data_IF_581603045124
#
_entry.id   IF_581603045124
#
_cell.length_a   1.000
_cell.length_b   1.000
_cell.length_c   1.000
_cell.angle_alpha   90.00
_cell.angle_beta   90.00
_cell.angle_gamma   90.00
#
_symmetry.space_group_name_H-M   'P 1'
#
loop_
_entity.id
_entity.type
_entity.pdbx_description
1 polymer ?
#
# COMPACT_ATOMS: atom_id res chain seq x y z
N UNK A 1 -7.54 42.23 26.12
CA UNK A 1 -7.88 41.76 24.59
C UNK A 1 -8.29 40.64 24.19
N UNK A 2 -8.75 40.65 23.28
CA UNK A 2 -10.30 39.74 22.83
C UNK A 2 -10.04 38.57 22.95
N UNK A 3 -10.52 37.55 23.49
CA UNK A 3 -10.84 35.84 23.42
C UNK A 3 -12.17 36.02 22.33
N UNK A 4 -11.74 34.75 21.34
CA UNK A 4 -12.95 34.16 20.68
C UNK A 4 -13.33 33.06 20.81
N UNK A 5 -14.59 33.29 21.89
CA UNK A 5 -15.08 31.89 21.61
C UNK A 5 -15.85 30.79 20.69
N UNK A 6 -15.41 29.71 20.12
CA UNK A 6 -16.41 29.09 19.02
C UNK A 6 -17.90 28.85 19.84
N UNK A 7 -18.86 29.05 18.99
CA UNK A 7 -20.26 28.54 19.05
C UNK A 7 -20.42 27.27 18.58
N UNK A 8 -20.90 26.41 19.28
CA UNK A 8 -21.27 24.95 18.13
C UNK A 8 -23.25 25.56 18.00
N UNK A 9 -23.33 24.97 17.05
CA UNK A 9 -24.75 25.29 16.49
C UNK A 9 -25.05 23.36 16.04
N UNK A 10 -25.98 23.14 16.96
CA UNK A 10 -26.84 22.19 16.84
C UNK A 10 -28.17 22.72 16.25
N UNK A 11 -28.69 21.65 15.03
CA UNK A 11 -29.85 22.07 14.47
C UNK A 11 -30.77 20.40 14.27
N UNK A 12 -31.48 20.55 15.09
CA UNK A 12 -32.79 19.35 14.97
C UNK A 12 -33.63 19.79 14.24
N UNK A 13 -34.27 18.44 13.66
CA UNK A 13 -35.90 18.23 13.28
C UNK A 13 -36.43 19.21 12.00
N UNK A 14 -36.90 18.07 10.77
CA UNK A 14 -38.26 18.40 11.05
C UNK A 14 -38.60 16.74 10.02
N UNK A 15 -39.67 15.93 10.47
CA UNK A 15 -40.20 15.08 10.02
C UNK A 15 -41.91 15.98 9.13
N UNK A 16 -41.46 15.17 8.04
CA UNK A 16 -43.42 15.27 7.02
C UNK A 16 -43.77 13.92 6.88
N UNK A 17 -44.87 13.36 7.05
CA UNK A 17 -45.68 12.39 7.32
C UNK A 17 -46.52 13.09 5.95
N UNK A 18 -46.66 12.42 4.60
CA UNK A 18 -47.83 12.36 3.57
C UNK A 18 -48.14 10.79 3.11
N UNK A 19 -49.86 11.07 3.27
CA UNK A 19 -50.50 9.66 2.73
C UNK A 19 -51.01 9.60 1.96
N UNK A 20 -51.03 8.90 0.76
CA UNK A 20 -51.80 9.08 -0.79
C UNK A 20 -52.09 7.75 -1.41
N UNK A 21 -53.56 7.51 -1.50
CA UNK A 21 -53.60 6.15 -1.39
C UNK A 21 -54.38 5.62 -2.94
N UNK A 22 -54.46 4.52 -3.47
CA UNK A 22 -55.41 3.63 -4.22
C UNK A 22 -54.81 4.08 -5.69
N UNK A 23 -54.63 2.73 -6.41
CA UNK A 23 -55.93 1.77 -6.65
C UNK A 23 -55.13 1.02 -8.26
N UNK A 24 -54.89 -0.15 -8.99
CA UNK A 24 -55.78 -1.35 -8.55
C UNK A 24 -55.89 -2.22 -10.21
N UNK A 25 -56.16 -3.24 -10.25
CA UNK A 25 -56.39 -4.21 -11.24
C UNK A 25 -55.45 -3.75 -12.57
N UNK A 26 -55.24 -4.59 -13.57
CA UNK A 26 -55.55 -6.18 -13.82
C UNK A 26 -54.78 -6.94 -15.06
N UNK A 27 -55.12 -8.17 -14.65
CA UNK A 27 -54.24 -9.07 -15.89
C UNK A 27 -54.71 -9.05 -17.26
N UNK A 28 -54.35 -9.13 -18.44
CA UNK A 28 -54.63 -9.56 -19.43
C UNK A 28 -53.68 -10.50 -20.54
N UNK A 29 -54.44 -11.56 -20.55
CA UNK A 29 -53.76 -12.91 -21.26
C UNK A 29 -53.97 -12.46 -23.06
N UNK A 30 -52.80 -12.93 -23.98
CA UNK A 30 -53.70 -13.16 -25.54
C UNK A 30 -52.67 -13.85 -26.27
N UNK A 31 -53.52 -14.71 -26.48
CA UNK A 31 -52.64 -15.92 -27.66
C UNK A 31 -52.59 -15.46 -28.60
N UNK A 32 -51.57 -16.27 -29.33
CA UNK A 32 -52.07 -16.66 -31.24
C UNK A 32 -50.50 -16.29 -31.85
N UNK A 33 -50.61 -17.72 -32.30
CA UNK A 33 -50.47 -18.40 -33.72
C UNK A 33 -48.86 -17.99 -34.41
N UNK A 34 -48.05 -19.16 -33.91
CA UNK A 34 -47.55 -19.83 -35.38
C UNK A 34 -46.50 -19.65 -36.55
N UNK A 35 -45.67 -20.48 -36.73
CA UNK A 35 -44.58 -20.97 -37.90
C UNK A 35 -43.44 -19.83 -38.41
N UNK A 36 -42.53 -20.55 -38.63
CA UNK A 36 -41.93 -21.82 -38.87
C UNK A 36 -39.96 -21.53 -38.47
N UNK A 37 -39.49 -22.44 -36.97
CA UNK A 37 -38.08 -22.87 -36.77
C UNK A 37 -37.40 -22.98 -38.31
N UNK A 38 -36.70 -21.66 -38.46
CA UNK A 38 -35.31 -21.01 -39.12
C UNK A 38 -33.68 -21.90 -38.58
N UNK A 39 -32.95 -23.39 -39.02
CA UNK A 39 -32.39 -23.88 -38.26
C UNK A 39 -31.18 -22.85 -38.31
N UNK A 40 -30.75 -22.43 -37.01
CA UNK A 40 -29.58 -21.55 -36.66
C UNK A 40 -28.38 -22.91 -36.63
N UNK A 41 -27.26 -22.45 -37.66
CA UNK A 41 -25.97 -23.49 -38.13
C UNK A 41 -25.24 -22.57 -36.86
N UNK A 42 -25.09 -23.18 -35.08
CA UNK A 42 -24.20 -22.80 -35.07
C UNK A 42 -22.41 -22.69 -35.12
N UNK A 43 -22.54 -21.63 -34.81
CA UNK A 43 -20.98 -20.72 -35.47
C UNK A 43 -19.94 -21.54 -33.99
N UNK A 44 -19.34 -22.18 -34.77
CA UNK A 44 -17.96 -22.60 -33.64
C UNK A 44 -17.30 -21.59 -32.68
N UNK A 45 -17.84 -21.74 -31.40
CA UNK A 45 -17.65 -21.03 -30.11
C UNK A 45 -15.86 -20.62 -30.54
N UNK A 46 -15.41 -19.19 -30.67
CA UNK A 46 -13.63 -18.95 -31.02
C UNK A 46 -13.72 -19.54 -29.32
N UNK A 47 -12.73 -20.50 -29.34
CA UNK A 47 -11.73 -20.95 -28.15
C UNK A 47 -10.95 -19.37 -27.63
N UNK A 48 -11.27 -19.02 -26.36
CA UNK A 48 -10.62 -18.40 -25.79
C UNK A 48 -9.45 -18.26 -25.92
N UNK A 49 -8.78 -17.25 -26.97
CA UNK A 49 -7.02 -16.82 -26.42
C UNK A 49 -6.63 -16.79 -25.52
N UNK A 50 -5.34 -17.64 -24.60
CA UNK A 50 -4.99 -18.01 -23.62
C UNK A 50 -4.44 -16.27 -22.99
N UNK A 51 -5.11 -15.29 -22.45
CA UNK A 51 -5.14 -13.89 -21.98
C UNK A 51 -3.17 -14.09 -21.56
N UNK A 52 -2.44 -13.20 -21.91
CA UNK A 52 -1.08 -13.06 -21.07
C UNK A 52 -1.14 -12.91 -19.76
N UNK A 53 -0.26 -13.60 -19.17
CA UNK A 53 -0.14 -13.60 -17.70
C UNK A 53 0.42 -11.90 -17.17
N UNK A 54 -0.29 -11.34 -16.12
CA UNK A 54 0.06 -9.85 -15.77
C UNK A 54 1.59 -9.78 -15.64
N UNK A 55 2.13 -8.81 -16.03
CA UNK A 55 3.41 -8.60 -15.76
C UNK A 55 4.17 -7.25 -14.32
N UNK A 56 4.99 -7.82 -14.19
CA UNK A 56 5.35 -6.39 -13.48
C UNK A 56 5.82 -4.88 -14.67
N UNK A 57 5.58 -4.09 -14.16
CA UNK A 57 6.30 -2.91 -14.28
C UNK A 57 8.01 -3.43 -14.43
N UNK A 58 8.61 -2.91 -16.21
CA UNK A 58 9.76 -3.73 -16.15
C UNK A 58 9.98 -4.89 -16.28
N UNK A 59 8.75 -5.45 -16.93
CA UNK A 59 8.53 -6.88 -17.26
C UNK A 59 8.96 -8.11 -16.15
N UNK A 60 8.35 -9.35 -16.76
CA UNK A 60 8.25 -10.80 -16.37
C UNK A 60 7.53 -10.53 -14.65
N UNK A 61 7.83 -11.21 -13.74
CA UNK A 61 6.66 -12.32 -12.84
C UNK A 61 7.19 -12.14 -11.21
N UNK A 62 8.92 -11.72 -11.47
CA UNK A 62 9.74 -11.86 -9.77
C UNK A 62 9.98 -10.21 -10.39
N UNK A 63 9.63 -9.92 -8.66
CA UNK A 63 10.54 -8.45 -8.18
C UNK A 63 11.70 -8.70 -8.56
N UNK A 64 12.68 -9.58 -7.83
CA UNK A 64 14.29 -9.34 -7.56
C UNK A 64 14.63 -10.26 -7.94
N UNK A 65 15.66 -11.17 -8.52
CA UNK A 65 17.06 -9.86 -8.59
C UNK A 65 17.27 -8.81 -9.73
N UNK A 66 16.30 -8.32 -10.83
CA UNK A 66 16.43 -7.84 -12.00
C UNK A 66 16.16 -6.61 -11.57
N UNK A 67 15.74 -5.92 -11.01
CA UNK A 67 15.22 -4.65 -10.51
C UNK A 67 15.36 -4.09 -9.06
N UNK A 68 15.51 -2.91 -8.78
CA UNK A 68 15.42 -2.09 -7.47
C UNK A 68 14.39 -0.96 -7.63
N UNK A 69 14.23 -0.66 -6.90
CA UNK A 69 13.12 0.33 -6.55
C UNK A 69 13.80 1.54 -5.58
N UNK A 70 13.45 2.89 -6.25
CA UNK A 70 13.28 4.28 -5.70
C UNK A 70 11.88 4.61 -5.84
N UNK A 71 11.74 4.93 -4.62
CA UNK A 71 10.56 5.57 -4.13
C UNK A 71 10.05 6.98 -3.81
N UNK A 72 8.58 7.39 -3.90
CA UNK A 72 8.54 8.48 -3.14
C UNK A 72 7.74 8.19 -2.47
N UNK A 73 7.22 8.34 -1.06
CA UNK A 73 6.89 8.42 0.59
C UNK A 73 5.69 9.62 0.60
N UNK A 74 4.34 9.45 1.08
CA UNK A 74 3.62 10.05 1.81
C UNK A 74 1.89 9.72 1.36
N UNK A 75 1.50 10.24 2.43
CA UNK A 75 0.23 10.45 2.15
C UNK A 75 -0.49 11.97 1.41
N UNK A 76 -0.83 11.67 0.37
CA UNK A 76 -1.78 12.21 -1.00
C UNK A 76 -2.94 13.64 -0.18
N UNK A 77 -2.23 14.37 -0.73
CA UNK A 77 -3.02 15.48 -0.03
C UNK A 77 -2.28 16.48 1.75
N UNK A 78 -1.62 15.37 2.13
CA UNK A 78 -0.71 15.93 3.75
C UNK A 78 0.25 15.99 3.83
N UNK A 79 1.13 16.96 3.02
CA UNK A 79 2.62 17.78 2.93
C UNK A 79 3.59 17.11 4.23
N UNK A 80 3.25 17.13 5.41
CA UNK A 80 3.71 16.35 6.65
C UNK A 80 3.29 15.09 6.83
N UNK A 81 2.92 14.49 6.49
CA UNK A 81 3.46 12.95 5.87
C UNK A 81 4.19 12.34 4.92
N UNK A 82 4.91 13.35 4.28
CA UNK A 82 6.20 12.90 3.59
C UNK A 82 6.18 13.39 2.17
N UNK A 83 7.17 13.56 1.09
CA UNK A 83 7.17 14.22 0.08
C UNK A 83 6.31 13.92 -1.09
N UNK A 84 5.21 12.92 -1.24
CA UNK A 84 4.28 12.36 -2.09
C UNK A 84 3.20 13.36 -2.11
N UNK A 85 3.19 13.25 -0.58
CA UNK A 85 1.72 14.68 -0.16
C UNK A 85 1.91 15.80 -0.36
N UNK A 86 3.01 16.50 -1.07
CA UNK A 86 3.34 17.65 -1.24
C UNK A 86 3.04 17.95 -2.68
N UNK A 87 2.79 17.40 -3.49
CA UNK A 87 1.71 17.68 -4.93
C UNK A 87 0.59 16.56 -5.46
N UNK A 88 0.49 16.73 -6.73
CA UNK A 88 -0.46 15.77 -7.29
C UNK A 88 0.23 14.49 -7.75
N UNK A 89 -1.23 13.63 -8.28
CA UNK A 89 -0.55 12.33 -9.15
C UNK A 89 0.61 12.78 -10.08
N UNK A 90 0.20 14.00 -11.18
CA UNK A 90 1.26 13.84 -12.25
C UNK A 90 2.25 14.07 -11.65
N UNK A 91 2.68 15.55 -10.81
CA UNK A 91 3.99 15.74 -10.15
C UNK A 91 4.68 14.63 -9.90
N UNK A 92 3.92 14.28 -8.77
CA UNK A 92 4.71 12.51 -7.84
C UNK A 92 5.44 12.00 -8.74
N UNK A 93 4.90 11.64 -10.60
CA UNK A 93 5.36 10.97 -11.25
C UNK A 93 6.50 11.41 -11.71
N UNK A 94 6.51 12.88 -12.28
CA UNK A 94 7.35 13.25 -12.21
C UNK A 94 8.62 13.07 -11.84
N UNK A 95 8.69 13.67 -10.31
CA UNK A 95 9.75 13.99 -9.45
C UNK A 95 10.40 12.49 -9.08
N UNK A 96 9.33 10.99 -8.62
CA UNK A 96 9.71 9.91 -8.02
C UNK A 96 10.29 9.54 -9.77
N UNK A 97 10.41 9.83 -10.84
CA UNK A 97 11.17 9.58 -12.08
C UNK A 97 12.44 9.96 -12.23
N UNK A 98 12.37 11.38 -12.09
CA UNK A 98 13.76 12.03 -11.94
C UNK A 98 14.48 11.46 -10.41
N UNK A 99 13.95 11.12 -9.71
CA UNK A 99 14.38 10.27 -8.42
C UNK A 99 15.25 9.29 -8.44
N UNK A 100 14.58 8.15 -9.54
CA UNK A 100 14.85 6.93 -9.99
C UNK A 100 16.10 7.04 -10.95
N UNK A 101 16.01 8.14 -11.74
CA UNK A 101 17.06 8.23 -12.56
C UNK A 101 18.60 8.71 -12.03
N UNK A 102 18.14 9.36 -10.65
CA UNK A 102 19.83 9.75 -10.48
C UNK A 102 20.30 8.68 -9.74
N UNK A 103 19.57 7.38 -9.80
CA UNK A 103 20.06 5.61 -8.98
C UNK A 103 20.93 5.08 -10.28
N UNK A 104 20.28 4.93 -11.39
CA UNK A 104 20.88 4.90 -12.77
C UNK A 104 22.49 4.47 -12.40
N UNK A 105 23.09 5.50 -12.39
CA UNK A 105 24.38 5.47 -12.50
C UNK A 105 25.79 4.62 -11.24
N UNK A 106 24.33 4.09 -10.35
CA UNK A 106 24.84 3.12 -9.18
C UNK A 106 24.21 2.03 -8.92
N UNK A 107 23.29 1.73 -10.29
CA UNK A 107 22.75 0.63 -10.26
C UNK A 107 23.34 -0.45 -11.32
N UNK A 108 23.46 -1.96 -11.26
CA UNK A 108 23.29 -2.58 -12.84
C UNK A 108 22.46 -3.06 -12.49
N UNK A 109 21.35 -3.04 -11.88
CA UNK A 109 19.63 -3.57 -11.86
C UNK A 109 19.38 -2.14 -12.40
N UNK A 110 17.92 -2.92 -13.42
CA UNK A 110 16.95 -1.54 -13.59
C UNK A 110 16.55 -1.15 -12.41
N UNK A 111 16.54 0.34 -12.27
CA UNK A 111 16.10 1.35 -11.43
C UNK A 111 14.68 1.53 -11.88
N UNK A 112 13.67 1.31 -10.88
CA UNK A 112 11.89 1.65 -11.11
C UNK A 112 11.21 2.40 -10.21
N UNK A 113 10.90 3.58 -10.45
CA UNK A 113 10.92 4.50 -9.64
C UNK A 113 9.22 3.84 -9.39
N UNK A 114 8.86 4.06 -7.47
CA UNK A 114 7.77 3.66 -6.66
C UNK A 114 7.17 4.54 -6.31
N UNK A 115 5.58 4.79 -5.88
CA UNK A 115 5.00 5.42 -4.81
C UNK A 115 5.13 4.57 -3.36
N UNK A 116 5.30 5.04 -2.49
CA UNK A 116 4.78 4.07 -1.40
C UNK A 116 3.98 5.33 -0.46
N UNK A 117 2.71 4.74 -0.49
CA UNK A 117 1.16 5.74 -0.28
C UNK A 117 0.66 5.18 1.09
N UNK A 118 0.65 6.27 1.80
CA UNK A 118 0.29 6.23 3.09
C UNK A 118 -1.21 5.62 3.07
N UNK A 119 -1.60 4.64 3.12
CA UNK A 119 -3.58 4.54 2.70
C UNK A 119 -4.20 4.55 4.19
N UNK A 120 -3.61 4.24 4.97
CA UNK A 120 -4.31 4.75 6.54
C UNK A 120 -3.03 5.07 7.69
N UNK A 121 -3.70 6.07 8.02
CA UNK A 121 -2.71 6.82 9.35
C UNK A 121 -3.24 6.64 10.08
N UNK A 122 -2.10 6.33 11.34
CA UNK A 122 -2.39 6.39 12.72
C UNK A 122 -2.94 8.02 13.49
N UNK A 123 -3.75 7.83 14.10
CA UNK A 123 -5.03 9.06 14.41
C UNK A 123 -4.84 9.73 16.16
N UNK A 124 -4.76 10.44 15.85
CA UNK A 124 -5.16 10.81 17.78
C UNK A 124 -6.71 10.96 18.12
N UNK A 125 -7.68 10.48 17.14
CA UNK A 125 -9.13 10.26 17.47
C UNK A 125 -9.17 9.28 17.24
N UNK A 126 -10.40 8.16 18.06
CA UNK A 126 -10.40 7.32 17.63
C UNK A 126 -11.28 6.88 16.13
N UNK A 127 -12.03 7.34 15.56
CA UNK A 127 -12.39 7.20 13.97
C UNK A 127 -14.24 6.55 14.69
N UNK A 128 -14.50 6.27 13.40
CA UNK A 128 -16.26 6.34 13.58
C UNK A 128 -15.96 4.46 14.21
N UNK A 129 -14.88 3.71 13.61
CA UNK A 129 -14.94 2.21 14.23
C UNK A 129 -13.66 1.66 15.74
N UNK A 130 -13.72 3.12 15.81
CA UNK A 130 -12.44 3.17 17.16
C UNK A 130 -10.69 2.77 17.16
N UNK A 131 -10.90 2.72 15.96
CA UNK A 131 -9.32 1.87 15.37
C UNK A 131 -7.95 2.67 16.10
N UNK A 132 -8.45 4.08 16.04
CA UNK A 132 -7.36 5.14 15.90
C UNK A 132 -6.64 4.96 14.79
N UNK A 133 -7.12 5.04 13.51
CA UNK A 133 -6.69 4.58 12.28
C UNK A 133 -7.71 5.85 11.59
N UNK A 134 -7.11 6.36 10.45
CA UNK A 134 -7.62 7.08 9.61
C UNK A 134 -7.74 6.54 8.01
N UNK A 135 -8.94 5.88 7.41
CA UNK A 135 -8.79 5.25 5.90
C UNK A 135 -8.73 6.12 5.44
N UNK A 136 -7.98 6.35 4.32
CA UNK A 136 -8.22 7.01 2.41
C UNK A 136 -9.10 5.95 1.96
N UNK A 137 -10.01 6.02 1.22
CA UNK A 137 -11.08 5.02 0.70
C UNK A 137 -10.01 5.09 -1.13
N UNK A 138 -10.93 3.92 -1.31
CA UNK A 138 -10.32 2.79 -3.16
C UNK A 138 -10.22 4.42 -3.61
N UNK A 139 -11.30 4.89 -3.85
CA UNK A 139 -11.33 6.27 -4.80
C UNK A 139 -10.65 7.54 -4.40
N UNK A 140 -10.05 7.92 -3.40
CA UNK A 140 -9.08 8.93 -2.90
C UNK A 140 -7.97 8.40 -3.56
N UNK A 141 -7.52 6.97 -3.31
CA UNK A 141 -6.05 6.36 -4.08
C UNK A 141 -6.38 6.16 -5.29
N UNK A 142 -7.25 6.15 -5.74
CA UNK A 142 -6.94 5.95 -7.51
C UNK A 142 -6.53 6.50 -8.43
N UNK A 143 -6.18 7.75 -8.06
CA UNK A 143 -5.79 8.38 -8.94
C UNK A 143 -4.56 8.42 -9.19
N UNK A 144 -3.76 8.22 -8.19
CA UNK A 144 -2.07 8.12 -7.70
C UNK A 144 -1.91 6.32 -8.20
N UNK A 145 -2.96 5.48 -8.29
CA UNK A 145 -2.78 4.04 -8.58
C UNK A 145 -2.39 3.81 -10.57
N UNK A 146 -3.71 4.79 -10.94
CA UNK A 146 -3.79 4.92 -12.16
C UNK A 146 -2.91 5.86 -12.89
N UNK A 147 -2.10 6.81 -12.48
CA UNK A 147 -0.96 7.82 -12.54
C UNK A 147 0.14 7.23 -12.87
N UNK A 148 0.42 6.37 -11.85
CA UNK A 148 1.50 5.33 -11.21
C UNK A 148 1.98 4.33 -12.99
N UNK A 149 0.51 3.49 -12.73
CA UNK A 149 0.35 2.34 -14.18
C UNK A 149 0.46 2.74 -15.33
N UNK A 150 -0.30 4.12 -15.60
CA UNK A 150 0.16 4.70 -16.91
C UNK A 150 1.77 5.08 -17.10
N UNK A 151 2.40 5.13 -16.11
CA UNK A 151 3.84 5.69 -16.26
C UNK A 151 4.79 4.98 -15.76
N UNK A 152 4.62 3.30 -15.91
CA UNK A 152 5.67 2.59 -15.10
C UNK A 152 6.52 3.03 -14.11
N UNK A 153 5.44 3.46 -13.02
CA UNK A 153 5.74 3.52 -11.64
C UNK A 153 4.90 2.48 -11.11
N UNK A 154 6.06 2.01 -9.66
CA UNK A 154 5.65 0.59 -9.17
C UNK A 154 4.54 1.47 -7.74
N UNK A 155 3.84 0.49 -7.11
CA UNK A 155 2.85 0.85 -5.82
C UNK A 155 3.00 0.30 -4.43
N UNK A 156 3.18 0.47 -3.48
CA UNK A 156 2.96 0.15 -2.46
C UNK A 156 2.05 0.96 -1.71
N UNK A 157 1.50 0.15 -0.77
CA UNK A 157 0.17 0.42 0.31
C UNK A 157 0.73 0.38 1.79
N UNK A 158 1.23 1.58 1.99
CA UNK A 158 1.33 2.04 3.36
C UNK A 158 0.66 1.73 4.64
N UNK A 159 0.24 0.64 5.52
CA UNK A 159 -0.57 0.98 6.76
C UNK A 159 -0.10 1.36 7.84
N UNK A 160 -0.70 2.07 8.07
CA UNK A 160 -0.35 2.63 9.79
C UNK A 160 -1.77 2.23 10.98
N UNK A 161 -1.79 1.01 11.05
CA UNK A 161 -3.27 0.86 11.62
C UNK A 161 -3.74 0.69 12.90
N UNK A 162 -3.40 1.90 13.34
CA UNK A 162 -3.68 2.39 14.54
C UNK A 162 -4.28 0.94 15.93
N UNK A 163 -4.96 0.79 16.39
CA UNK A 163 -5.61 -0.37 17.12
C UNK A 163 -6.13 -1.74 16.56
N UNK A 164 -6.16 -1.24 15.13
CA UNK A 164 -6.57 -2.10 13.87
C UNK A 164 -5.43 -3.47 14.00
N UNK A 165 -5.62 -4.83 13.25
CA UNK A 165 -4.76 -5.68 12.62
C UNK A 165 -4.21 -5.14 11.51
N UNK A 166 -2.99 -5.78 10.68
CA UNK A 166 -2.95 -5.40 9.54
C UNK A 166 -3.80 -6.06 8.54
N UNK A 167 -4.57 -7.41 8.76
CA UNK A 167 -5.20 -8.06 7.57
C UNK A 167 -6.06 -7.35 7.60
N UNK A 168 -7.38 -7.23 8.84
CA UNK A 168 -8.03 -6.56 8.27
C UNK A 168 -7.88 -4.78 7.98
N UNK A 169 -7.32 -4.28 7.96
CA UNK A 169 -6.73 -3.22 6.97
C UNK A 169 -6.89 -3.33 5.40
N UNK A 170 -5.74 -4.58 5.30
CA UNK A 170 -5.12 -4.90 3.54
C UNK A 170 -6.00 -5.29 2.98
N UNK A 171 -7.10 -5.81 3.79
CA UNK A 171 -8.85 -6.31 2.98
C UNK A 171 -9.18 -5.49 2.45
N UNK A 172 -9.32 -4.05 2.98
CA UNK A 172 -10.09 -2.77 2.64
C UNK A 172 -9.11 -2.54 1.39
N UNK A 173 -8.36 -2.48 1.02
CA UNK A 173 -7.75 -2.53 -0.45
C UNK A 173 -7.54 -3.51 -1.16
N UNK A 174 -8.14 -4.46 -1.03
CA UNK A 174 -8.28 -5.46 -2.05
C UNK A 174 -8.33 -5.23 -3.07
N UNK A 175 -9.19 -4.60 -3.87
CA UNK A 175 -9.47 -4.37 -4.78
C UNK A 175 -8.02 -2.89 -5.82
N UNK A 176 -7.34 -2.14 -4.50
CA UNK A 176 -6.46 -2.33 -5.53
C UNK A 176 -4.80 -2.89 -5.35
N UNK A 177 -5.14 -4.11 -4.30
CA UNK A 177 -4.18 -5.24 -4.41
C UNK A 177 -3.81 -6.15 -5.27
N UNK A 178 -5.73 -6.24 -5.79
CA UNK A 178 -5.46 -6.96 -6.99
C UNK A 178 -4.94 -6.62 -8.92
N UNK A 179 -4.05 -5.49 -8.44
CA UNK A 179 -3.59 -4.75 -9.58
C UNK A 179 -2.39 -5.05 -9.83
N UNK A 180 -2.15 -5.60 -10.85
CA UNK A 180 -0.24 -6.59 -10.39
C UNK A 180 0.65 -5.35 -10.23
N UNK A 181 0.76 -4.05 -10.27
CA UNK A 181 1.73 -3.46 -9.75
C UNK A 181 1.60 -3.09 -8.57
N UNK A 182 0.70 -3.13 -7.89
CA UNK A 182 0.70 -3.10 -6.13
C UNK A 182 0.74 -3.90 -5.30
N UNK A 183 1.91 -3.65 -3.94
CA UNK A 183 2.53 -3.94 -3.18
C UNK A 183 1.63 -3.65 -1.53
N UNK A 184 2.14 -4.14 -1.15
CA UNK A 184 1.67 -3.51 0.87
C UNK A 184 2.94 -3.67 1.84
N UNK A 185 2.63 -2.32 2.27
CA UNK A 185 3.60 -2.12 3.61
C UNK A 185 3.07 -1.94 4.60
N UNK A 186 3.51 -2.58 5.89
CA UNK A 186 2.96 -3.02 7.09
C UNK A 186 3.96 -2.00 8.19
N UNK A 187 3.39 -0.99 8.78
CA UNK A 187 4.31 0.08 9.66
C UNK A 187 4.01 -0.52 11.32
N UNK A 188 4.83 -1.39 11.56
CA UNK A 188 4.62 -1.35 12.76
C UNK A 188 5.29 -0.86 13.95
N UNK A 189 5.46 0.44 13.54
CA UNK A 189 5.56 1.65 14.77
C UNK A 189 4.03 2.23 15.07
N UNK A 190 3.02 1.85 14.24
CA UNK A 190 1.52 2.49 14.33
C UNK A 190 1.05 1.14 14.70
N UNK A 191 1.16 0.07 15.26
CA UNK A 191 0.63 -1.11 15.41
C UNK A 191 0.42 -0.89 17.02
N UNK A 192 -0.90 -0.37 17.61
CA UNK A 192 -1.24 -0.24 18.97
C UNK A 192 -1.89 -1.26 19.39
N UNK A 193 -1.68 -1.85 20.58
CA UNK A 193 -2.26 -2.03 21.42
C UNK A 193 -3.29 -1.49 22.14
N UNK A 194 -4.53 -2.35 22.24
CA UNK A 194 -5.84 -1.66 22.76
C UNK A 194 -5.51 -1.04 24.19
N UNK A 195 -6.48 0.19 24.11
CA UNK A 195 -5.84 1.43 24.69
C UNK A 195 -4.57 2.40 24.76
N UNK A 196 -3.72 1.82 23.89
CA UNK A 196 -2.40 2.68 23.48
C UNK A 196 -3.13 3.84 22.03
N UNK A 197 -2.11 5.09 22.29
CA UNK A 197 -2.88 6.38 21.33
C UNK A 197 -1.13 6.41 20.72
N UNK A 198 -1.47 6.58 19.47
CA UNK A 198 -0.27 7.04 18.09
C UNK A 198 0.69 8.43 19.01
N UNK A 199 1.74 8.19 18.67
CA UNK A 199 2.51 8.92 19.61
C UNK A 199 2.89 9.25 20.71
N UNK A 200 2.54 8.40 21.36
CA UNK A 200 2.95 8.23 22.88
C UNK A 200 3.79 6.95 23.33
N UNK A 201 3.83 5.89 22.43
CA UNK A 201 4.97 5.14 22.36
C UNK A 201 5.46 4.23 21.15
N UNK A 202 6.10 3.80 20.47
CA UNK A 202 6.41 2.96 19.35
C UNK A 202 5.61 1.39 19.44
N UNK A 203 4.87 0.96 18.62
CA UNK A 203 4.27 0.23 18.32
C UNK A 203 4.33 -1.23 17.98
N UNK A 204 4.23 -2.21 18.16
CA UNK A 204 4.73 -3.92 18.02
C UNK A 204 3.67 -4.67 17.04
N UNK A 205 4.34 -5.74 16.43
CA UNK A 205 3.47 -6.54 16.12
C UNK A 205 4.19 -8.12 15.92
N UNK A 206 3.45 -8.78 16.44
CA UNK A 206 4.03 -10.43 16.72
C UNK A 206 4.09 -11.10 14.91
N UNK A 207 5.04 -11.57 14.42
CA UNK A 207 5.14 -12.55 13.68
C UNK A 207 3.97 -13.07 12.94
N UNK A 208 3.27 -13.63 14.02
CA UNK A 208 2.04 -14.36 13.84
C UNK A 208 1.02 -13.76 13.20
N UNK A 209 1.25 -12.19 13.05
CA UNK A 209 0.02 -11.34 12.22
C UNK A 209 0.85 -11.16 11.38
N UNK A 210 1.70 -10.77 10.89
CA UNK A 210 2.57 -10.93 9.53
C UNK A 210 2.07 -11.71 8.98
N UNK A 211 2.09 -13.16 9.67
CA UNK A 211 2.21 -14.33 8.46
C UNK A 211 0.69 -14.76 7.89
N UNK A 212 -0.32 -13.90 9.32
CA UNK A 212 -1.79 -14.47 8.45
C UNK A 212 -1.52 -13.07 7.44
N UNK A 213 -1.10 -12.16 7.59
CA UNK A 213 -1.76 -10.89 6.53
C UNK A 213 -0.42 -11.40 5.09
N UNK A 214 0.11 -11.97 5.60
CA UNK A 214 1.41 -12.31 4.27
C UNK A 214 0.60 -13.89 3.56
N UNK A 215 -0.11 -14.97 4.62
CA UNK A 215 -0.27 -15.80 3.50
C UNK A 215 -2.10 -15.15 3.23
N UNK A 216 -2.39 -14.46 3.34
CA UNK A 216 -3.69 -13.76 2.89
C UNK A 216 -3.44 -12.92 1.37
N UNK A 217 -2.12 -12.29 1.59
CA UNK A 217 -1.93 -11.45 0.46
C UNK A 217 -1.25 -12.38 -0.74
N UNK A 218 -0.68 -13.45 -0.49
CA UNK A 218 -0.17 -14.88 -1.18
C UNK A 218 -1.29 -15.29 -2.11
N UNK A 219 -2.25 -15.57 -0.91
CA UNK A 219 -3.31 -16.31 -1.73
C UNK A 219 -4.13 -15.51 -3.00
N UNK A 220 -4.24 -14.00 -2.77
CA UNK A 220 -4.49 -13.21 -3.38
C UNK A 220 -4.21 -13.00 -5.00
N UNK A 221 -2.97 -12.91 -4.17
CA UNK A 221 -1.89 -12.75 -5.81
C UNK A 221 -1.71 -14.21 -6.90
N UNK A 222 -2.33 -15.08 -5.79
CA UNK A 222 -2.07 -16.97 -6.72
C UNK A 222 -3.61 -16.94 -7.58
N UNK A 223 -4.62 -16.72 -6.60
CA UNK A 223 -5.68 -16.89 -7.19
C UNK A 223 -6.36 -15.83 -8.22
N UNK A 224 -5.58 -14.85 -8.32
CA UNK A 224 -5.93 -13.59 -9.48
C UNK A 224 -4.44 -13.75 -10.71
N UNK A 225 -3.73 -14.68 -10.40
CA UNK A 225 -2.62 -15.09 -11.21
C UNK A 225 -1.73 -13.82 -11.41
N UNK A 226 -1.84 -12.99 -10.54
CA UNK A 226 -0.87 -11.93 -10.69
C UNK A 226 0.86 -12.44 -10.46
N UNK A 227 1.46 -11.11 -10.72
CA UNK A 227 3.24 -11.35 -10.19
C UNK A 227 3.24 -11.14 -8.70
N UNK A 228 4.68 -11.34 -8.29
CA UNK A 228 4.95 -11.78 -7.03
C UNK A 228 4.65 -9.84 -6.89
N UNK A 229 4.13 -10.21 -5.46
CA UNK A 229 4.03 -8.68 -4.84
C UNK A 229 5.17 -8.43 -3.72
N UNK A 230 5.34 -6.89 -3.65
CA UNK A 230 6.51 -6.39 -2.50
C UNK A 230 5.69 -6.49 -1.24
N UNK A 231 6.19 -7.27 -0.57
CA UNK A 231 5.50 -7.09 1.40
C UNK A 231 6.98 -6.43 1.87
N UNK A 232 7.03 -4.94 2.39
CA UNK A 232 7.94 -4.47 3.03
C UNK A 232 7.65 -4.28 4.58
N UNK A 233 8.12 -4.51 5.40
CA UNK A 233 8.13 -4.54 6.73
C UNK A 233 8.56 -3.53 7.35
N UNK A 234 8.33 -2.33 7.66
CA UNK A 234 9.08 -1.09 8.66
C UNK A 234 9.33 -1.62 9.91
N UNK A 235 10.86 -1.09 9.70
CA UNK A 235 11.47 -1.48 11.57
C UNK A 235 12.87 -0.74 11.43
N UNK A 236 12.54 0.41 12.42
CA UNK A 236 14.25 1.11 13.26
C UNK A 236 14.09 0.42 14.18
N UNK A 237 13.48 0.00 15.09
CA UNK A 237 13.95 -0.76 16.52
C UNK A 237 13.56 -2.38 16.59
N UNK A 238 14.22 -3.00 17.24
CA UNK A 238 14.07 -4.64 17.30
C UNK A 238 13.02 -4.67 17.72
N UNK A 239 12.34 -4.05 18.38
CA UNK A 239 11.19 -4.21 19.69
C UNK A 239 9.65 -3.83 18.81
N UNK A 240 9.93 -3.50 17.53
CA UNK A 240 8.36 -3.46 16.86
C UNK A 240 8.02 -4.69 15.90
N UNK A 241 9.21 -6.02 16.15
CA UNK A 241 8.65 -6.60 15.36
C UNK A 241 8.75 -8.29 15.91
N UNK A 242 7.83 -8.54 16.95
CA UNK A 242 8.20 -9.61 17.89
C UNK A 242 8.42 -11.29 17.04
N UNK A 243 9.13 -12.06 17.92
CA UNK A 243 9.34 -13.21 17.19
C UNK A 243 9.99 -13.30 15.84
N UNK A 244 10.87 -12.06 15.00
CA UNK A 244 10.87 -11.86 14.35
C UNK A 244 11.43 -12.84 12.65
N UNK A 245 11.93 -13.82 14.07
CA UNK A 245 12.84 -15.18 13.47
C UNK A 245 11.40 -16.25 13.11
N UNK A 246 10.37 -16.20 12.73
CA UNK A 246 9.46 -16.91 12.92
C UNK A 246 8.34 -16.42 11.37
N UNK A 247 8.64 -14.97 11.15
CA UNK A 247 8.08 -14.74 9.75
C UNK A 247 8.43 -16.23 8.42
N UNK A 248 7.40 -16.39 8.20
CA UNK A 248 7.02 -17.03 6.83
C UNK A 248 7.30 -16.77 5.43
N UNK A 249 8.94 -16.59 5.41
CA UNK A 249 9.05 -16.36 3.95
C UNK A 249 8.89 -17.21 2.52
N UNK A 250 8.36 -18.40 2.92
CA UNK A 250 7.86 -19.64 1.75
C UNK A 250 7.18 -19.06 0.73
N UNK A 251 6.53 -17.88 0.65
CA UNK A 251 5.49 -17.41 -0.46
C UNK A 251 5.99 -17.38 -1.72
N UNK A 252 6.20 -18.03 -2.45
CA UNK A 252 6.92 -17.50 -3.84
C UNK A 252 6.18 -16.21 -4.40
N UNK A 253 4.96 -15.93 -4.39
CA UNK A 253 3.92 -14.95 -4.21
C UNK A 253 4.67 -13.79 -4.12
N UNK A 254 5.16 -13.45 -3.12
CA UNK A 254 5.47 -12.67 -2.57
C UNK A 254 6.90 -12.19 -2.19
N UNK A 255 7.32 -10.74 -2.12
CA UNK A 255 9.01 -10.61 -2.18
C UNK A 255 8.95 -9.97 -0.58
N UNK A 256 9.40 -10.08 0.06
CA UNK A 256 10.01 -9.70 1.52
C UNK A 256 10.98 -8.69 1.63
N UNK A 257 10.55 -7.54 2.60
CA UNK A 257 11.35 -6.33 2.11
C UNK A 257 11.69 -5.75 3.40
N UNK A 258 12.77 -5.86 4.26
CA UNK A 258 12.81 -5.29 5.74
C UNK A 258 13.42 -3.68 5.56
N UNK A 259 12.66 -2.79 6.20
CA UNK A 259 12.93 -1.36 5.64
C UNK A 259 13.41 -0.64 6.66
N UNK A 260 14.65 0.01 6.89
CA UNK A 260 15.42 0.92 7.66
C UNK A 260 14.78 1.70 8.08
N UNK A 261 13.69 2.13 8.45
CA UNK A 261 12.56 3.15 8.61
C UNK A 261 13.11 4.13 9.89
N UNK A 262 14.35 4.44 10.02
CA UNK A 262 15.33 5.64 11.30
C UNK A 262 15.17 6.70 10.64
N UNK A 263 15.29 7.51 10.99
CA UNK A 263 16.10 9.00 10.52
C UNK A 263 17.26 9.39 11.65
N UNK A 264 17.78 10.15 10.84
CA UNK A 264 19.16 10.90 11.95
C UNK A 264 20.46 10.93 11.39
N UNK A 265 21.21 11.07 12.24
CA UNK A 265 23.13 11.10 11.34
C UNK A 265 23.42 9.74 11.12
N UNK A 266 24.21 10.09 10.07
CA UNK A 266 25.21 8.95 9.19
C UNK A 266 25.06 7.95 10.20
N UNK A 267 25.70 8.08 11.02
CA UNK A 267 26.14 7.13 12.20
C UNK A 267 25.02 6.39 12.83
N UNK A 268 23.53 7.22 13.20
CA UNK A 268 22.16 6.73 13.66
C UNK A 268 22.35 5.40 12.50
N UNK A 269 21.47 6.11 11.38
CA UNK A 269 21.23 5.29 10.59
C UNK A 269 22.12 3.72 10.08
N UNK A 270 23.33 4.13 9.96
CA UNK A 270 24.33 2.79 9.51
C UNK A 270 24.22 1.82 10.69
N UNK A 271 23.98 2.23 11.89
CA UNK A 271 23.80 1.73 13.24
C UNK A 271 22.73 0.72 13.55
N UNK A 272 21.92 1.50 12.82
CA UNK A 272 20.01 1.21 12.70
C UNK A 272 20.43 -0.55 11.42
N UNK A 273 20.74 -0.09 10.33
CA UNK A 273 20.91 -0.82 9.05
C UNK A 273 22.01 -1.55 9.47
N UNK A 274 22.34 -1.94 10.20
CA UNK A 274 23.61 -3.10 10.63
C UNK A 274 22.82 -3.59 11.87
N UNK A 275 22.36 -3.33 12.84
CA UNK A 275 21.51 -4.01 13.69
C UNK A 275 20.18 -4.67 13.38
N UNK A 276 19.59 -4.09 12.23
CA UNK A 276 18.43 -4.92 11.96
C UNK A 276 18.58 -5.76 10.60
N UNK A 277 19.77 -6.27 10.15
CA UNK A 277 20.46 -7.30 9.29
C UNK A 277 20.45 -8.40 10.71
N UNK A 278 20.70 -8.48 11.62
CA UNK A 278 21.54 -9.37 12.91
C UNK A 278 20.14 -10.37 12.86
N UNK A 279 20.16 -11.31 12.95
CA UNK A 279 19.08 -12.36 13.04
C UNK A 279 17.75 -12.21 12.07
N UNK A 280 17.90 -11.53 11.07
CA UNK A 280 17.34 -11.21 9.54
C UNK A 280 16.76 -12.44 8.86
N UNK A 281 15.82 -13.32 9.04
CA UNK A 281 15.12 -14.27 8.77
C UNK A 281 15.70 -14.75 6.99
N UNK A 282 15.97 -15.77 6.56
CA UNK A 282 16.51 -15.75 5.07
C UNK A 282 15.48 -15.60 4.06
N UNK A 283 15.66 -15.32 3.18
CA UNK A 283 14.47 -14.50 2.13
C UNK A 283 13.61 -13.08 2.15
N UNK A 284 14.29 -12.50 2.82
CA UNK A 284 13.90 -10.97 3.66
C UNK A 284 14.76 -10.38 2.53
N UNK A 285 14.76 -9.09 2.08
CA UNK A 285 15.86 -8.63 1.72
C UNK A 285 15.30 -6.89 2.17
N UNK A 286 16.80 -6.43 2.06
CA UNK A 286 17.14 -4.95 2.73
C UNK A 286 16.70 -3.82 2.29
N UNK A 287 16.20 -2.77 2.56
CA UNK A 287 15.80 -1.68 2.18
C UNK A 287 16.03 -0.42 2.79
N UNK A 288 16.21 0.74 2.80
CA UNK A 288 16.68 2.27 3.20
C UNK A 288 15.17 2.89 3.01
N UNK A 289 15.54 3.48 3.74
CA UNK A 289 14.70 5.30 4.11
C UNK A 289 15.28 6.17 4.21
N UNK A 290 15.35 7.26 3.22
CA UNK A 290 16.38 9.16 3.45
C UNK A 290 14.81 9.58 3.74
N UNK A 291 14.96 10.72 4.41
CA UNK A 291 14.27 11.89 5.60
C UNK A 291 14.82 12.68 4.59
N UNK A 292 14.04 13.64 4.18
CA UNK A 292 14.57 15.42 3.54
C UNK A 292 15.07 15.93 4.39
N UNK A 293 14.29 16.48 5.54
CA UNK A 293 14.60 17.26 7.18
C UNK A 293 15.32 16.49 8.00
N UNK A 294 14.49 15.32 8.23
CA UNK A 294 14.97 14.47 9.23
C UNK A 294 16.57 13.86 9.53
N UNK A 295 17.16 13.61 8.39
CA UNK A 295 18.49 13.01 7.84
C UNK A 295 19.82 14.09 7.80
N UNK A 296 20.47 14.47 8.86
CA UNK A 296 21.65 15.24 9.00
C UNK A 296 22.99 14.89 8.81
N UNK A 297 23.82 15.01 7.34
CA UNK A 297 23.08 14.96 6.35
C UNK A 297 22.54 13.58 5.98
N UNK A 298 21.43 13.99 4.87
CA UNK A 298 20.60 12.77 4.54
C UNK A 298 21.59 12.21 3.20
N UNK A 299 21.65 10.93 2.74
CA UNK A 299 22.83 10.41 2.14
C UNK A 299 22.06 10.60 0.40
N UNK A 300 23.22 10.75 -0.28
CA UNK A 300 23.24 10.64 -1.53
C UNK A 300 22.82 9.46 -2.21
N UNK A 301 22.29 9.14 -3.33
CA UNK A 301 22.21 8.24 -4.34
C UNK A 301 23.30 7.13 -4.15
N UNK A 302 24.81 7.82 -4.39
CA UNK A 302 25.82 7.34 -4.26
C UNK A 302 26.00 6.65 -3.07
N UNK A 303 25.59 7.20 -2.09
CA UNK A 303 26.25 6.60 -0.59
C UNK A 303 25.05 5.77 -0.17
N UNK A 304 23.76 5.78 -0.41
CA UNK A 304 23.15 4.78 -0.21
C UNK A 304 23.39 3.44 -1.71
N UNK A 305 23.45 3.18 -2.13
CA UNK A 305 24.05 2.44 -2.97
C UNK A 305 25.47 1.84 -2.89
N UNK A 306 25.97 2.89 -1.93
CA UNK A 306 26.97 2.03 -1.07
C UNK A 306 27.02 1.41 -0.35
N UNK A 307 26.19 1.21 0.10
CA UNK A 307 25.71 0.67 2.00
C UNK A 307 25.76 -0.83 1.44
N UNK A 308 26.23 -2.01 2.32
CA UNK A 308 26.30 -3.20 2.22
C UNK A 308 25.08 -4.31 3.13
N UNK A 309 24.38 -4.86 2.35
CA UNK A 309 23.95 -4.97 1.52
C UNK A 309 23.37 -3.92 0.38
N UNK A 310 23.63 -3.66 -0.82
CA UNK A 310 23.22 -3.12 -1.38
C UNK A 310 21.46 -2.93 -1.65
N UNK A 311 20.44 -1.86 -0.95
CA UNK A 311 19.23 -1.80 -0.94
C UNK A 311 18.51 -1.98 -2.50
N UNK A 312 17.32 -3.36 -1.92
CA UNK A 312 17.06 -3.39 -3.16
C UNK A 312 15.46 -2.26 -3.59
N UNK A 313 14.95 -1.65 -2.06
CA UNK A 313 14.21 -0.45 -1.85
C UNK A 313 14.50 0.33 -1.56
N UNK A 314 14.55 1.82 -1.92
CA UNK A 314 14.87 2.74 -1.54
C UNK A 314 13.83 3.73 -1.28
N UNK A 315 12.87 4.70 -0.60
CA UNK A 315 11.88 5.42 -0.16
C UNK A 315 12.86 6.82 0.49
N UNK A 316 12.24 7.67 -0.01
CA UNK A 316 12.07 9.20 0.38
C UNK A 316 10.69 9.56 1.14
N UNK A 317 11.12 10.18 2.10
CA UNK A 317 10.23 10.93 3.04
C UNK A 317 10.54 12.47 3.46
#
# INVERSE_FOLDING_TARGET
>A
MRSRRFTVLAVLCASFLLVGCSSGGEAQSGDGSGEPAASQTEQPSATPTPEEPAELIGGGTTMFPDRRFVALYGHPGTPGLGALGEQGPEASVTRVKELAKSYEPYSEEKVIPAFEIIATTASSEPGPDGNYSTESTVEQLMPYVEAAEKNDVYVVLDLQPGQADFLTQAKQYEELLKRPNVGLALDAEWRLAPGQLPLQQIGSVDAAEINKTSQWLATLTRDNQLPQKSLILHQFSMSMIENRQAINTQHPELAFVLHADGHGTPDLKTGTWNALQEGLPKGIRMAWKNFYDEDTPMYTPQQTYALDPKPWFVSYQ
#
